data_IF_469844565391
#
_entry.id   IF_469844565391
#
_cell.length_a   1.000
_cell.length_b   1.000
_cell.length_c   1.000
_cell.angle_alpha   90.00
_cell.angle_beta   90.00
_cell.angle_gamma   90.00
#
_symmetry.space_group_name_H-M   'P 1'
#
loop_
_entity.id
_entity.type
_entity.pdbx_description
1 polymer ?
#
# COMPACT_ATOMS: atom_id res chain seq x y z
N UNK A 1 -12.81 -18.38 -19.04
CA UNK A 1 -12.54 -17.30 -18.82
C UNK A 1 -14.11 -16.02 -19.58
N UNK A 2 -14.60 -15.70 -18.80
CA UNK A 2 -15.53 -14.95 -19.19
C UNK A 2 -15.06 -13.48 -19.09
N UNK A 3 -14.61 -12.69 -19.97
CA UNK A 3 -14.05 -11.73 -20.02
C UNK A 3 -14.89 -10.41 -18.80
N UNK A 4 -15.10 -10.39 -17.96
CA UNK A 4 -15.23 -9.07 -17.20
C UNK A 4 -15.29 -8.16 -17.97
N UNK A 5 -17.10 -7.47 -18.74
CA UNK A 5 -17.07 -6.48 -19.22
C UNK A 5 -17.11 -5.41 -18.16
N UNK A 6 -16.36 -4.13 -18.36
CA UNK A 6 -16.23 -3.41 -17.36
C UNK A 6 -17.64 -2.40 -17.52
N UNK A 7 -17.90 -2.26 -15.98
CA UNK A 7 -19.08 -1.56 -15.94
C UNK A 7 -19.55 -0.06 -17.07
N UNK A 8 -20.38 0.44 -17.19
CA UNK A 8 -20.39 1.86 -17.73
C UNK A 8 -19.76 2.84 -16.37
N UNK A 9 -19.98 2.34 -15.05
CA UNK A 9 -19.75 3.08 -14.18
C UNK A 9 -18.37 3.72 -13.78
N UNK A 10 -17.48 2.22 -14.39
CA UNK A 10 -15.88 2.05 -13.85
C UNK A 10 -15.40 3.19 -15.30
N UNK A 11 -15.83 2.75 -16.31
CA UNK A 11 -15.02 3.71 -17.49
C UNK A 11 -15.90 5.28 -17.73
N UNK A 12 -16.74 5.84 -16.30
CA UNK A 12 -16.85 7.42 -16.35
C UNK A 12 -16.27 7.17 -14.98
N UNK A 13 -15.61 6.78 -14.56
CA UNK A 13 -14.74 7.22 -13.09
C UNK A 13 -13.19 7.30 -13.61
N UNK A 14 -12.75 8.12 -12.94
CA UNK A 14 -11.20 8.43 -12.66
C UNK A 14 -10.94 7.80 -10.65
N UNK A 15 -9.89 7.22 -11.02
CA UNK A 15 -9.09 6.75 -9.91
C UNK A 15 -7.88 8.23 -9.67
N UNK A 16 -8.53 8.38 -8.45
CA UNK A 16 -6.92 9.49 -8.04
C UNK A 16 -6.49 8.82 -6.59
N UNK A 17 -4.61 8.86 -7.11
CA UNK A 17 -4.08 7.57 -5.76
C UNK A 17 -3.89 8.96 -5.16
N UNK A 18 -3.39 9.07 -3.44
CA UNK A 18 -2.92 9.70 -2.91
C UNK A 18 -1.08 9.84 -2.54
N UNK A 19 -0.40 9.57 -3.19
CA UNK A 19 0.98 8.80 -2.83
C UNK A 19 2.30 9.78 -2.01
N UNK A 20 1.95 10.84 -1.62
CA UNK A 20 2.65 11.84 -1.38
C UNK A 20 3.16 11.67 0.13
N UNK A 21 2.94 11.04 0.93
CA UNK A 21 2.67 10.45 2.56
C UNK A 21 4.32 10.58 2.92
N UNK A 22 5.20 10.68 3.90
CA UNK A 22 6.16 10.58 4.26
C UNK A 22 6.60 9.30 4.74
N UNK A 23 5.61 8.80 5.56
CA UNK A 23 5.95 7.37 5.77
C UNK A 23 7.03 7.05 7.26
N UNK A 24 7.57 8.36 7.97
CA UNK A 24 8.43 8.41 9.08
C UNK A 24 8.67 7.41 10.14
N UNK A 25 7.29 6.40 10.13
CA UNK A 25 7.21 5.10 10.83
C UNK A 25 8.21 4.01 10.35
N UNK A 26 7.99 3.76 9.18
CA UNK A 26 9.36 3.39 8.27
C UNK A 26 10.61 3.53 8.44
N UNK A 27 10.95 4.24 9.36
CA UNK A 27 12.33 4.99 9.77
C UNK A 27 13.35 4.45 8.77
N UNK A 28 14.40 4.53 8.47
CA UNK A 28 15.72 4.53 6.98
C UNK A 28 15.09 3.87 5.98
N UNK A 29 14.23 2.68 6.30
CA UNK A 29 13.39 2.33 4.99
C UNK A 29 13.23 3.25 3.79
N UNK A 30 12.14 4.51 4.19
CA UNK A 30 12.39 5.77 3.33
C UNK A 30 12.65 6.84 3.57
N UNK A 31 14.15 6.79 4.14
CA UNK A 31 14.90 7.83 4.27
C UNK A 31 14.97 8.09 2.75
N UNK A 32 15.42 7.35 1.35
CA UNK A 32 15.39 7.64 0.03
C UNK A 32 14.47 7.48 -0.51
N UNK A 33 13.02 6.53 -0.29
CA UNK A 33 11.76 7.21 -1.18
C UNK A 33 10.57 6.99 -0.61
N UNK A 34 9.17 7.76 -0.96
CA UNK A 34 8.18 7.72 0.01
C UNK A 34 7.38 6.25 0.19
N UNK A 35 6.59 6.18 0.97
CA UNK A 35 6.38 4.84 1.40
C UNK A 35 5.65 4.45 0.47
N UNK A 36 4.57 4.57 -0.51
CA UNK A 36 4.43 4.23 -1.68
C UNK A 36 5.10 3.42 -2.47
N UNK A 37 6.40 3.60 -2.47
CA UNK A 37 7.53 3.39 -3.71
C UNK A 37 7.98 2.15 -2.71
N UNK A 38 8.22 1.57 -1.70
CA UNK A 38 8.52 0.06 -1.36
C UNK A 38 8.52 -0.80 -1.87
N UNK A 39 8.75 -1.98 -1.78
CA UNK A 39 8.68 -2.79 -2.51
C UNK A 39 7.99 -4.02 -0.86
N UNK A 40 6.93 -4.84 -2.05
CA UNK A 40 6.23 -5.31 -1.08
C UNK A 40 5.92 -6.90 -1.93
N UNK A 41 5.92 -7.88 -1.00
CA UNK A 41 5.07 -9.42 -1.76
C UNK A 41 6.59 -9.63 -2.76
N UNK A 42 7.43 -9.78 -2.79
CA UNK A 42 8.89 -10.23 -3.75
C UNK A 42 9.09 -9.48 -4.85
N UNK A 43 7.89 -9.16 -5.42
CA UNK A 43 8.42 -7.71 -7.09
C UNK A 43 7.44 -6.43 -7.13
N UNK A 44 6.36 -6.28 -6.09
CA UNK A 44 5.27 -5.11 -6.17
C UNK A 44 6.29 -4.16 -5.29
N UNK A 45 5.62 -2.74 -5.86
CA UNK A 45 5.90 -2.03 -4.02
C UNK A 45 3.49 -1.62 -3.80
N UNK A 46 3.65 -1.12 -2.84
CA UNK A 46 2.71 -1.04 -2.08
C UNK A 46 1.64 -0.03 -2.95
N UNK A 47 2.22 0.94 -3.46
CA UNK A 47 1.17 1.57 -4.67
C UNK A 47 0.77 0.92 -5.81
N UNK A 48 1.53 -0.48 -6.40
CA UNK A 48 0.62 -1.37 -6.98
C UNK A 48 -0.81 -1.58 -7.00
N UNK A 49 -0.83 -1.46 -5.67
CA UNK A 49 -2.17 -2.36 -4.92
C UNK A 49 -3.49 -1.72 -5.19
N UNK A 50 -3.29 -0.43 -4.88
CA UNK A 50 -3.96 0.41 -5.41
C UNK A 50 -4.28 0.59 -6.89
N UNK A 51 -3.37 0.64 -7.59
CA UNK A 51 -3.60 0.91 -9.27
C UNK A 51 -4.17 -0.35 -9.73
N UNK A 52 -3.75 -1.10 -9.20
CA UNK A 52 -4.17 -2.59 -9.48
C UNK A 52 -5.83 -3.03 -9.27
N UNK A 53 -6.08 -2.31 -7.89
CA UNK A 53 -7.46 -2.91 -7.82
C UNK A 53 -8.17 -1.63 -9.18
N UNK A 54 -7.51 -0.69 -9.41
CA UNK A 54 -8.09 0.29 -9.80
C UNK A 54 -8.40 -0.10 -11.46
N UNK A 55 -7.66 -0.72 -11.92
CA UNK A 55 -7.67 -1.88 -13.45
C UNK A 55 -8.15 -2.32 -13.13
N UNK A 56 -8.36 -3.57 -11.94
CA UNK A 56 -9.02 -4.48 -12.45
C UNK A 56 -10.62 -4.39 -11.97
N UNK A 57 -10.80 -3.56 -10.99
CA UNK A 57 -12.10 -2.62 -10.99
C UNK A 57 -13.14 -2.48 -12.77
N UNK A 58 -11.82 -2.35 -13.63
CA UNK A 58 -12.31 -1.89 -14.91
C UNK A 58 -12.01 -0.01 -15.04
N UNK A 59 -11.64 0.75 -13.92
CA UNK A 59 -11.42 2.26 -14.40
C UNK A 59 -10.26 2.01 -14.88
N UNK A 60 -10.14 3.17 -16.05
CA UNK A 60 -8.96 3.46 -16.96
C UNK A 60 -8.37 4.52 -17.16
N UNK A 61 -8.64 5.49 -15.81
CA UNK A 61 -8.45 6.74 -15.79
C UNK A 61 -7.79 7.03 -14.21
N UNK A 62 -6.23 7.44 -14.22
CA UNK A 62 -5.49 7.27 -13.08
C UNK A 62 -4.67 8.26 -13.03
N UNK A 63 -5.13 9.84 -12.04
CA UNK A 63 -4.05 10.23 -11.40
C UNK A 63 -3.09 10.03 -10.09
N UNK A 64 -2.29 9.74 -9.85
CA UNK A 64 -1.57 9.49 -9.02
C UNK A 64 -0.47 11.06 -8.54
N UNK A 65 -1.01 11.57 -7.40
CA UNK A 65 -0.42 12.69 -6.48
C UNK A 65 0.95 12.15 -6.04
N UNK A 66 1.68 12.51 -6.42
CA UNK A 66 3.28 12.49 -5.34
C UNK A 66 3.77 13.79 -4.64
N UNK A 67 4.50 13.53 -3.88
CA UNK A 67 5.32 14.86 -3.31
C UNK A 67 6.59 14.56 -2.55
N UNK A 68 6.60 13.72 -1.46
CA UNK A 68 8.19 13.74 -0.94
C UNK A 68 8.44 12.62 -1.65
N UNK A 69 9.84 12.39 -1.70
CA UNK A 69 10.75 12.02 -2.05
C UNK A 69 9.99 10.27 -3.28
N UNK A 70 9.92 11.55 -4.45
CA UNK A 70 8.97 10.79 -5.44
C UNK A 70 9.65 9.91 -6.76
N UNK A 71 11.14 10.59 -6.46
CA UNK A 71 11.50 9.76 -7.95
C UNK A 71 11.66 8.24 -8.09
N UNK A 72 11.72 7.86 -6.95
CA UNK A 72 11.78 6.01 -6.98
C UNK A 72 10.55 5.82 -7.75
N UNK A 73 9.43 6.60 -7.07
CA UNK A 73 8.32 6.39 -7.63
C UNK A 73 7.88 6.45 -8.81
N UNK A 74 8.23 7.68 -9.07
CA UNK A 74 8.04 8.19 -10.68
C UNK A 74 8.49 7.50 -11.24
N UNK A 75 9.69 6.98 -11.09
CA UNK A 75 10.48 6.05 -12.45
C UNK A 75 9.61 4.79 -12.03
N UNK A 76 8.89 4.00 -11.32
CA UNK A 76 8.61 2.65 -10.99
C UNK A 76 7.16 2.69 -11.51
N UNK A 77 6.79 3.64 -11.62
CA UNK A 77 5.24 4.12 -12.31
C UNK A 77 5.60 4.43 -13.79
N UNK A 78 6.19 4.96 -14.22
CA UNK A 78 6.56 5.31 -15.56
C UNK A 78 6.79 3.56 -16.42
N UNK A 79 7.44 3.26 -15.83
CA UNK A 79 7.96 1.26 -16.34
C UNK A 79 6.53 0.46 -15.91
N UNK A 80 6.10 0.57 -15.13
CA UNK A 80 5.27 -0.21 -14.65
C UNK A 80 3.55 -0.22 -14.75
N UNK A 81 3.45 1.30 -15.49
CA UNK A 81 2.26 1.45 -15.61
C UNK A 81 2.19 2.46 -17.40
N UNK A 82 3.04 2.23 -18.09
CA UNK A 82 2.95 2.78 -19.58
C UNK A 82 2.11 1.69 -20.59
N UNK A 83 1.70 1.18 -20.13
CA UNK A 83 0.49 0.12 -21.22
C UNK A 83 -0.82 0.57 -21.38
N UNK A 84 -1.42 2.33 -21.03
CA UNK A 84 -2.43 2.59 -20.76
C UNK A 84 -2.39 3.17 -22.30
N UNK A 85 -3.69 3.26 -23.04
CA UNK A 85 -3.87 3.56 -24.47
C UNK A 85 -5.14 4.62 -24.45
N UNK A 86 -4.22 5.70 -24.66
CA UNK A 86 -4.73 7.39 -24.86
C UNK A 86 -6.19 6.89 -26.21
N UNK A 87 -5.61 6.59 -27.18
CA UNK A 87 -6.58 5.77 -28.36
C UNK A 87 -8.14 5.15 -27.70
N UNK A 88 -8.07 4.93 -26.85
CA UNK A 88 -8.94 3.86 -25.91
C UNK A 88 -10.02 4.70 -24.56
N UNK A 89 -9.51 6.21 -24.61
CA UNK A 89 -9.62 6.97 -22.99
C UNK A 89 -9.32 6.00 -22.18
N UNK A 90 -7.50 5.86 -22.33
CA UNK A 90 -7.41 5.53 -20.99
C UNK A 90 -6.22 6.19 -20.47
N UNK A 91 -5.86 6.89 -19.13
CA UNK A 91 -4.97 7.77 -19.25
C UNK A 91 -4.13 7.42 -17.91
N UNK A 92 -2.88 7.92 -17.81
CA UNK A 92 -1.92 7.75 -16.41
C UNK A 92 -1.41 8.83 -16.00
N UNK A 93 -1.45 9.29 -15.18
CA UNK A 93 -0.82 10.89 -15.34
C UNK A 93 -0.60 10.59 -13.93
N UNK A 94 0.41 11.13 -13.67
CA UNK A 94 1.59 11.68 -12.50
C UNK A 94 1.71 12.81 -12.12
N UNK A 95 1.12 13.07 -11.23
CA UNK A 95 0.60 14.63 -10.34
C UNK A 95 1.81 15.17 -9.57
N UNK A 96 3.06 15.45 -9.55
CA UNK A 96 4.36 15.91 -8.77
C UNK A 96 3.67 17.25 -8.31
N UNK A 97 3.86 16.78 -6.97
CA UNK A 97 3.29 18.72 -6.43
C UNK A 97 4.66 19.27 -6.63
N UNK A 98 3.66 20.60 -7.41
CA UNK A 98 4.48 21.69 -8.27
C UNK A 98 3.80 23.01 -7.34
N UNK A 99 4.84 23.83 -7.86
CA UNK A 99 4.38 25.37 -7.96
C UNK A 99 3.16 25.90 -9.03
N UNK A 100 2.43 25.54 -9.22
CA UNK A 100 1.05 25.67 -10.22
C UNK A 100 0.41 26.81 -9.59
N UNK A 101 0.35 26.84 -8.44
CA UNK A 101 -0.77 27.98 -7.77
C UNK A 101 -0.06 29.33 -7.47
N UNK A 102 0.66 28.70 -6.38
CA UNK A 102 1.83 29.62 -6.24
C UNK A 102 3.25 29.26 -5.73
N UNK A 103 4.42 30.19 -5.79
CA UNK A 103 5.47 29.80 -5.72
C UNK A 103 6.62 29.27 -4.64
N UNK A 104 5.28 29.24 -3.56
CA UNK A 104 5.99 28.43 -2.34
C UNK A 104 5.41 27.71 -1.45
N UNK A 105 3.95 26.98 -2.20
CA UNK A 105 3.49 25.86 -1.38
C UNK A 105 3.31 24.36 -1.78
N UNK A 106 3.97 23.30 -0.92
CA UNK A 106 3.48 22.23 -1.45
C UNK A 106 1.95 21.31 -1.27
N UNK A 107 1.84 20.51 -1.53
CA UNK A 107 0.43 20.19 -0.93
C UNK A 107 0.16 20.24 0.51
N UNK A 108 -0.71 20.70 1.20
CA UNK A 108 -1.08 21.08 2.74
C UNK A 108 -1.37 19.94 3.33
N UNK A 109 -2.01 19.59 2.67
CA UNK A 109 -3.38 18.18 2.80
C UNK A 109 -3.55 17.12 1.61
N UNK A 110 -4.34 16.47 1.84
CA UNK A 110 -4.74 15.40 1.27
C UNK A 110 -5.61 15.81 0.13
N UNK A 111 -6.77 16.62 0.81
CA UNK A 111 -7.89 17.42 -0.22
C UNK A 111 -7.25 18.14 -0.90
N UNK A 112 -6.20 19.17 -0.83
CA UNK A 112 -5.25 20.34 -1.20
C UNK A 112 -4.31 19.47 -2.58
N UNK A 113 -4.05 18.02 -2.31
CA UNK A 113 -3.11 17.46 -3.73
C UNK A 113 -4.39 17.60 -4.51
N UNK A 114 -5.48 17.04 -4.60
CA UNK A 114 -6.98 16.75 -5.54
C UNK A 114 -7.30 18.40 -5.88
N UNK A 115 -7.30 19.35 -5.30
CA UNK A 115 -7.83 20.82 -5.49
C UNK A 115 -6.99 21.47 -6.00
N UNK A 116 -5.22 21.35 -6.15
CA UNK A 116 -4.08 21.65 -6.83
C UNK A 116 -4.51 21.27 -8.55
N UNK A 117 -4.46 19.96 -8.72
CA UNK A 117 -4.90 19.38 -10.08
C UNK A 117 -6.51 19.14 -10.38
N UNK A 118 -7.34 19.91 -10.16
CA UNK A 118 -8.44 19.92 -10.72
C UNK A 118 -8.82 20.39 -12.09
N UNK A 119 -7.90 21.65 -12.56
CA UNK A 119 -7.99 21.61 -14.15
C UNK A 119 -7.22 20.31 -15.09
N UNK A 120 -6.58 19.47 -14.47
CA UNK A 120 -6.28 18.00 -15.58
C UNK A 120 -7.13 17.03 -15.28
N UNK A 121 -8.13 16.77 -13.64
CA UNK A 121 -9.26 16.04 -13.74
C UNK A 121 -10.09 16.27 -14.28
N UNK A 122 -10.71 17.94 -14.68
CA UNK A 122 -11.56 18.70 -15.89
C UNK A 122 -11.38 18.04 -17.50
N UNK A 123 -10.41 18.41 -17.50
CA UNK A 123 -9.77 17.39 -18.62
C UNK A 123 -9.77 16.27 -19.65
N UNK A 124 -10.35 15.26 -18.08
CA UNK A 124 -10.33 13.58 -18.17
C UNK A 124 -11.80 14.04 -18.08
N UNK A 125 -12.90 14.80 -17.76
CA UNK A 125 -14.46 14.67 -17.25
C UNK A 125 -14.74 13.53 -16.73
N UNK A 126 -14.22 12.79 -15.86
CA UNK A 126 -14.76 11.85 -15.53
C UNK A 126 -16.30 12.81 -14.41
N UNK A 127 -17.42 11.35 -14.46
CA UNK A 127 -18.41 11.60 -13.80
C UNK A 127 -18.05 11.11 -12.11
N UNK A 128 -17.58 10.31 -11.83
CA UNK A 128 -17.52 9.97 -10.45
C UNK A 128 -15.89 9.65 -10.26
N UNK A 129 -15.10 10.20 -8.84
CA UNK A 129 -14.04 10.44 -8.53
C UNK A 129 -13.99 9.51 -7.78
N UNK A 130 -12.63 8.18 -7.66
CA UNK A 130 -12.23 7.20 -6.21
C UNK A 130 -11.22 7.95 -6.15
N UNK A 131 -11.13 8.20 -4.50
CA UNK A 131 -9.74 9.19 -4.20
C UNK A 131 -9.79 7.29 -3.10
N UNK A 132 -8.10 7.56 -3.57
CA UNK A 132 -7.67 6.07 -2.63
C UNK A 132 -6.23 6.42 -2.53
N UNK A 133 -6.00 6.08 -0.82
CA UNK A 133 -4.69 5.84 -0.07
C UNK A 133 -3.67 4.94 -0.89
N UNK A 134 -2.72 5.35 -1.23
CA UNK A 134 -1.82 4.52 -2.19
C UNK A 134 -0.46 3.76 -1.71
N UNK A 135 -0.62 3.83 -0.42
CA UNK A 135 0.00 3.27 1.05
C UNK A 135 -0.64 1.99 1.79
N UNK A 136 -1.58 1.32 1.35
CA UNK A 136 -2.38 0.22 1.91
C UNK A 136 -1.80 -0.89 0.87
N UNK A 137 -1.99 -2.15 2.00
CA UNK A 137 -2.12 -3.62 0.84
C UNK A 137 -2.96 -4.46 1.03
N UNK A 138 -3.89 -4.50 0.18
CA UNK A 138 -5.40 -5.06 0.19
C UNK A 138 -5.97 -5.68 -1.34
N UNK A 139 -6.91 -6.20 -1.05
CA UNK A 139 -7.41 -6.67 -3.00
C UNK A 139 -9.05 -6.05 -2.65
N UNK A 140 -9.44 -5.12 -3.47
CA UNK A 140 -10.75 -4.77 -3.48
C UNK A 140 -11.30 -4.39 -5.26
N UNK A 141 -13.00 -4.56 -5.26
CA UNK A 141 -13.40 -4.08 -6.27
C UNK A 141 -14.11 -3.06 -6.13
N UNK A 142 -13.95 -2.05 -6.93
CA UNK A 142 -13.91 -0.46 -6.24
C UNK A 142 -15.15 -0.28 -7.29
N UNK A 143 -15.52 -1.01 -8.37
CA UNK A 143 -16.73 -1.29 -9.29
C UNK A 143 -18.35 -1.12 -8.04
N UNK A 144 -18.23 -2.42 -7.37
CA UNK A 144 -19.22 -2.55 -6.27
C UNK A 144 -19.42 -1.10 -5.18
N UNK A 145 -18.55 -0.61 -5.20
CA UNK A 145 -18.37 0.60 -3.88
C UNK A 145 -19.14 1.71 -4.93
N UNK A 146 -18.65 1.60 -6.37
CA UNK A 146 -19.35 3.04 -7.25
C UNK A 146 -21.06 2.40 -7.54
N UNK A 147 -21.53 1.43 -7.43
CA UNK A 147 -22.70 0.96 -7.79
C UNK A 147 -23.25 1.21 -6.54
N UNK A 148 -22.41 1.07 -5.28
CA UNK A 148 -23.30 1.67 -3.71
C UNK A 148 -23.74 2.62 -3.89
N UNK A 149 -22.81 3.62 -4.29
CA UNK A 149 -22.59 5.03 -4.01
C UNK A 149 -23.62 5.55 -5.04
N UNK A 150 -24.12 5.06 -6.26
CA UNK A 150 -24.59 5.87 -7.15
C UNK A 150 -26.38 4.97 -6.50
N UNK A 151 -26.77 3.53 -6.04
CA UNK A 151 -27.76 3.41 -5.70
C UNK A 151 -28.39 3.94 -4.88
N UNK A 152 -27.03 4.44 -3.76
CA UNK A 152 -27.87 5.08 -2.29
C UNK A 152 -28.16 6.72 -2.58
N UNK A 153 -27.64 7.24 -4.07
CA UNK A 153 -27.58 8.69 -4.07
C UNK A 153 -27.27 9.41 -3.00
N UNK A 154 -25.59 9.37 -2.48
CA UNK A 154 -24.89 9.41 -1.79
C UNK A 154 -24.13 11.25 -2.02
N UNK A 155 -23.73 11.88 -1.62
CA UNK A 155 -22.77 12.62 -1.37
C UNK A 155 -20.97 11.82 -1.41
N UNK A 156 -21.10 11.05 -0.55
CA UNK A 156 -19.73 10.42 -0.42
C UNK A 156 -20.24 9.30 -0.11
N UNK A 157 -19.37 8.16 -0.54
CA UNK A 157 -19.44 6.79 -0.03
C UNK A 157 -18.33 6.21 0.22
N UNK A 158 -17.95 6.01 1.46
CA UNK A 158 -16.50 5.74 2.34
C UNK A 158 -16.46 4.22 2.33
N UNK A 159 -15.26 3.90 2.29
CA UNK A 159 -14.52 2.33 2.14
C UNK A 159 -14.18 2.24 3.82
N UNK A 160 -14.96 1.38 4.49
CA UNK A 160 -14.76 1.38 6.31
C UNK A 160 -14.28 -0.33 6.22
N UNK A 161 -13.40 -0.89 6.93
CA UNK A 161 -13.47 -1.86 7.64
C UNK A 161 -13.86 -2.18 9.27
N UNK A 162 -14.07 -3.44 9.80
CA UNK A 162 -14.23 -3.17 11.30
C UNK A 162 -12.97 -3.62 11.95
N UNK A 163 -12.69 -3.00 12.97
CA UNK A 163 -11.23 -3.35 13.87
C UNK A 163 -11.79 -3.27 14.79
N UNK A 164 -10.78 -4.09 15.88
CA UNK A 164 -10.71 -3.62 17.47
C UNK A 164 -10.74 -2.01 18.03
N UNK A 165 -11.64 -1.79 18.33
CA UNK A 165 -11.99 -0.25 19.29
C UNK A 165 -10.71 0.24 19.58
N UNK A 166 -9.33 -0.57 20.00
CA UNK A 166 -8.29 0.22 20.99
C UNK A 166 -6.99 0.29 19.21
N UNK A 167 -7.33 -0.17 18.24
CA UNK A 167 -6.76 -0.37 17.19
C UNK A 167 -7.21 1.16 16.34
N UNK A 168 -8.76 1.14 16.23
CA UNK A 168 -9.32 2.31 15.43
C UNK A 168 -8.98 3.85 16.07
N UNK A 169 -8.17 3.91 17.12
CA UNK A 169 -7.65 5.13 17.51
C UNK A 169 -6.34 5.58 16.76
N UNK A 170 -6.00 4.60 15.74
CA UNK A 170 -5.73 5.52 14.78
C UNK A 170 -5.68 5.65 13.28
N UNK A 171 -6.96 5.78 13.38
CA UNK A 171 -7.63 5.92 11.87
C UNK A 171 -8.96 6.86 11.57
N UNK A 172 -9.75 7.45 10.92
CA UNK A 172 -10.79 8.06 10.93
C UNK A 172 -11.90 7.10 10.93
N UNK A 173 -12.88 7.26 11.97
CA UNK A 173 -13.94 6.34 12.51
C UNK A 173 -14.67 6.91 12.40
N UNK A 174 -15.41 6.25 12.00
CA UNK A 174 -17.46 6.07 12.09
C UNK A 174 -18.48 5.81 12.67
N UNK A 175 -19.51 6.50 13.01
CA UNK A 175 -21.01 6.00 13.11
C UNK A 175 -21.93 5.70 12.11
N UNK A 176 -22.65 4.50 12.46
CA UNK A 176 -23.60 4.53 11.19
C UNK A 176 -24.93 4.48 11.77
N UNK A 177 -25.93 4.77 11.00
CA UNK A 177 -27.34 4.29 11.82
C UNK A 177 -27.75 2.93 10.61
N UNK A 178 -28.68 2.31 11.58
CA UNK A 178 -29.42 0.77 10.96
C UNK A 178 -29.25 0.83 9.29
N UNK A 179 -29.28 2.06 8.53
CA UNK A 179 -29.59 1.96 7.02
C UNK A 179 -27.60 2.14 6.33
N UNK A 180 -26.61 2.18 7.37
CA UNK A 180 -24.96 2.36 6.88
C UNK A 180 -25.05 3.92 6.87
N UNK A 181 -26.03 4.49 6.74
CA UNK A 181 -25.35 6.46 7.15
C UNK A 181 -24.54 6.63 7.83
N UNK A 182 -23.76 7.39 7.37
CA UNK A 182 -22.78 8.30 8.21
C UNK A 182 -23.45 9.23 9.19
N UNK A 183 -23.56 9.07 10.75
CA UNK A 183 -23.93 10.17 11.83
C UNK A 183 -22.76 10.73 11.96
N UNK A 184 -21.62 9.94 12.49
CA UNK A 184 -20.58 10.99 12.58
C UNK A 184 -19.40 10.27 12.36
N UNK A 185 -17.93 11.24 11.94
CA UNK A 185 -17.04 11.00 11.96
C UNK A 185 -16.14 11.92 12.31
N UNK A 186 -14.71 11.27 13.09
CA UNK A 186 -13.70 11.57 13.66
C UNK A 186 -12.89 11.24 13.59
N UNK A 187 -11.44 12.12 13.21
CA UNK A 187 -10.49 11.68 12.89
C UNK A 187 -9.40 11.35 13.71
N UNK A 188 -8.97 10.13 14.05
CA UNK A 188 -7.96 9.71 15.13
C UNK A 188 -8.64 10.11 16.52
N UNK A 189 -9.96 9.55 17.28
CA UNK A 189 -10.54 9.67 18.06
C UNK A 189 -9.40 9.12 19.37
N UNK A 190 -9.37 9.79 20.70
CA UNK A 190 -9.09 8.97 21.87
C UNK A 190 -9.88 7.75 22.27
N UNK A 191 -11.13 8.00 21.89
CA UNK A 191 -12.73 7.13 22.44
C UNK A 191 -13.12 7.10 21.24
N UNK A 192 -13.31 5.93 20.35
CA UNK A 192 -13.60 5.91 19.22
C UNK A 192 -14.75 4.92 19.45
N UNK A 193 -16.01 5.48 18.45
CA UNK A 193 -17.19 4.85 18.69
C UNK A 193 -17.28 3.58 18.11
N UNK A 194 -17.93 2.66 18.75
CA UNK A 194 -18.45 1.71 18.65
C UNK A 194 -19.43 1.25 17.52
N UNK A 195 -19.89 -0.33 17.26
CA UNK A 195 -20.38 -0.68 16.20
C UNK A 195 -21.92 -0.49 16.79
N UNK A 196 -23.37 -0.10 16.37
CA UNK A 196 -24.36 -0.60 17.02
C UNK A 196 -24.63 -2.28 17.04
N UNK A 197 -24.59 -2.71 18.22
CA UNK A 197 -24.79 -4.31 18.93
C UNK A 197 -23.43 -4.78 18.97
N UNK A 198 -22.31 -4.11 18.66
CA UNK A 198 -20.41 -4.79 18.55
C UNK A 198 -19.96 -3.54 19.41
N UNK A 199 -19.64 -3.05 20.75
CA UNK A 199 -19.32 -2.22 21.13
C UNK A 199 -17.68 -2.16 21.27
N UNK A 200 -17.40 -3.41 21.27
CA UNK A 200 -16.17 -3.69 20.97
C UNK A 200 -15.01 -3.29 19.40
N UNK A 201 -15.80 -3.15 18.68
CA UNK A 201 -15.73 -2.87 17.46
C UNK A 201 -16.02 -1.57 16.56
N UNK A 202 -15.02 -0.75 16.32
CA UNK A 202 -15.38 0.46 15.37
C UNK A 202 -15.65 0.31 13.98
N UNK A 203 -16.35 1.17 13.20
CA UNK A 203 -15.98 1.29 11.45
C UNK A 203 -14.83 2.33 11.53
N UNK A 204 -13.34 1.67 11.13
CA UNK A 204 -12.37 2.22 10.50
C UNK A 204 -12.53 2.82 9.19
N UNK A 205 -12.08 3.77 8.69
CA UNK A 205 -11.68 4.69 7.03
C UNK A 205 -10.81 4.32 6.81
N UNK A 206 -10.99 3.27 5.31
CA UNK A 206 -9.36 3.21 4.63
C UNK A 206 -8.60 4.25 3.64
N UNK A 207 -9.30 5.34 3.82
CA UNK A 207 -8.86 6.53 3.19
C UNK A 207 -9.38 5.85 1.48
N UNK A 208 -10.69 5.50 1.51
CA UNK A 208 -10.83 4.94 -0.10
C UNK A 208 -12.62 5.73 0.38
N UNK A 209 -12.62 6.73 -1.07
CA UNK A 209 -13.57 7.78 -1.18
C UNK A 209 -14.28 7.44 -2.76
N UNK A 210 -15.89 7.81 -3.25
CA UNK A 210 -16.35 7.84 -4.09
C UNK A 210 -17.29 9.20 -3.92
N UNK A 211 -16.94 9.85 -5.16
CA UNK A 211 -17.73 11.43 -5.02
C UNK A 211 -18.37 11.19 -6.67
N UNK A 212 -19.37 12.33 -6.83
CA UNK A 212 -19.67 12.61 -8.00
C UNK A 212 -18.44 14.11 -8.14
N UNK A 213 -17.81 13.76 -9.42
CA UNK A 213 -17.20 14.96 -9.24
C UNK A 213 -17.48 16.24 -8.95
N UNK A 214 -18.57 16.61 -10.03
CA UNK A 214 -18.95 17.90 -9.80
C UNK A 214 -19.54 18.68 -8.00
N UNK A 215 -19.68 17.52 -7.31
CA UNK A 215 -19.96 17.59 -5.99
C UNK A 215 -18.74 17.93 -4.89
N UNK A 216 -17.76 16.92 -5.47
CA UNK A 216 -15.57 16.97 -5.05
C UNK A 216 -15.81 18.21 -5.28
N UNK A 217 -15.83 18.90 -6.74
CA UNK A 217 -15.03 20.41 -6.66
C UNK A 217 -15.53 21.29 -5.88
N UNK A 218 -17.31 21.64 -5.96
CA UNK A 218 -17.82 22.12 -4.83
C UNK A 218 -17.23 22.35 -3.64
N UNK A 219 -17.07 20.79 -2.83
CA UNK A 219 -16.63 21.14 -1.62
C UNK A 219 -15.10 21.45 -1.43
N UNK A 220 -14.22 21.00 -2.26
CA UNK A 220 -12.83 21.20 -2.63
C UNK A 220 -12.57 22.69 -2.58
N UNK A 221 -13.58 23.59 -3.82
CA UNK A 221 -13.29 25.02 -3.43
C UNK A 221 -13.75 25.24 -2.02
N UNK A 222 -14.31 25.21 -1.46
CA UNK A 222 -15.50 25.80 -0.25
C UNK A 222 -14.33 25.40 1.08
N UNK A 223 -13.64 24.09 0.78
CA UNK A 223 -11.90 24.13 1.94
C UNK A 223 -10.93 25.08 1.38
N UNK A 224 -10.70 25.03 0.58
CA UNK A 224 -9.97 26.01 0.08
C UNK A 224 -10.19 27.02 0.52
N UNK A 225 -11.42 27.72 0.45
CA UNK A 225 -11.67 28.96 0.74
C UNK A 225 -11.57 29.30 2.35
N UNK A 226 -11.23 28.35 2.90
CA UNK A 226 -11.22 28.24 4.78
C UNK A 226 -10.22 28.29 5.03
N UNK A 227 -9.64 29.38 5.68
CA UNK A 227 -8.07 29.68 6.26
C UNK A 227 -8.02 29.10 7.18
N UNK A 228 -8.88 28.52 7.81
CA UNK A 228 -8.48 27.53 9.19
C UNK A 228 -8.67 25.69 8.74
N UNK A 229 -9.12 25.93 8.06
CA UNK A 229 -9.04 24.32 7.35
C UNK A 229 -7.47 23.42 7.04
N UNK A 230 -7.19 22.46 7.57
CA UNK A 230 -5.95 21.90 7.26
C UNK A 230 -5.91 20.96 5.51
N UNK A 231 -7.01 21.39 5.19
CA UNK A 231 -7.06 20.84 3.54
C UNK A 231 -7.05 19.32 3.77
N UNK A 232 -7.78 18.77 4.11
CA UNK A 232 -7.14 17.03 5.08
C UNK A 232 -8.55 16.67 4.55
N UNK A 233 -8.86 15.43 4.12
CA UNK A 233 -10.06 14.89 3.65
C UNK A 233 -10.68 14.24 4.71
N UNK A 234 -10.22 13.52 6.10
CA UNK A 234 -10.77 13.14 7.34
C UNK A 234 -10.67 14.29 8.25
N UNK A 235 -9.83 15.42 8.23
CA UNK A 235 -10.20 16.30 8.92
C UNK A 235 -10.92 17.63 8.65
N UNK A 236 -11.45 17.47 7.33
CA UNK A 236 -12.34 18.65 7.30
C UNK A 236 -13.02 18.46 6.04
N UNK A 237 -13.06 17.67 5.16
CA UNK A 237 -13.74 17.41 3.55
C UNK A 237 -15.08 16.60 4.09
N UNK A 238 -14.68 15.42 4.84
CA UNK A 238 -16.01 14.39 5.15
C UNK A 238 -16.14 14.96 6.25
N UNK A 239 -15.75 15.25 7.52
CA UNK A 239 -16.57 15.56 8.49
C UNK A 239 -17.81 16.53 8.09
N UNK A 240 -17.46 18.33 7.14
CA UNK A 240 -18.25 18.87 6.92
C UNK A 240 -19.42 18.36 5.88
N UNK A 241 -19.26 17.08 4.97
CA UNK A 241 -19.98 16.37 4.71
C UNK A 241 -21.27 15.35 5.76
N UNK A 242 -20.81 14.67 5.85
CA UNK A 242 -21.45 14.10 7.51
C UNK A 242 -22.03 15.23 7.95
N UNK A 243 -22.19 16.19 8.35
CA UNK A 243 -23.58 17.39 8.76
C UNK A 243 -24.19 17.50 7.70
N UNK A 244 -24.07 18.10 6.54
CA UNK A 244 -24.65 18.97 5.96
C UNK A 244 -25.42 17.88 4.14
N UNK A 245 -24.44 17.14 4.27
CA UNK A 245 -24.95 15.78 3.03
C UNK A 245 -25.60 14.54 3.72
N UNK A 246 -25.21 13.91 2.47
CA UNK A 246 -25.80 12.34 2.98
C UNK A 246 -24.20 11.34 2.59
N UNK A 247 -23.45 11.02 3.67
CA UNK A 247 -22.05 9.99 3.45
C UNK A 247 -22.77 8.42 3.92
N UNK A 248 -21.82 7.62 3.19
CA UNK A 248 -22.76 6.30 3.40
C UNK A 248 -21.61 5.63 3.20
N UNK A 249 -21.31 3.92 4.30
CA UNK A 249 -20.34 3.43 4.92
C UNK A 249 -20.61 2.33 3.69
N UNK A 250 -19.25 2.10 3.25
CA UNK A 250 -19.36 0.69 2.09
C UNK A 250 -18.64 -0.57 3.11
N UNK A 251 -18.56 -1.57 3.67
CA UNK A 251 -17.82 -2.71 4.08
C UNK A 251 -16.71 -3.00 3.32
N UNK A 252 -15.58 -3.11 3.89
CA UNK A 252 -15.28 -3.88 3.02
C UNK A 252 -15.26 -5.28 2.29
N UNK A 253 -15.85 -6.02 3.93
CA UNK A 253 -16.50 -7.10 3.09
C UNK A 253 -17.16 -7.38 2.17
N UNK A 254 -17.98 -6.05 1.26
CA UNK A 254 -19.45 -6.66 0.21
C UNK A 254 -18.07 -6.47 -1.17
N UNK A 255 -16.91 -6.34 -0.75
CA UNK A 255 -15.91 -5.55 -2.37
C UNK A 255 -14.67 -6.19 -2.17
N UNK A 256 -13.70 -6.64 -0.98
CA UNK A 256 -12.54 -7.74 -0.98
C UNK A 256 -12.68 -8.79 -1.94
N UNK A 257 -11.69 -8.72 -2.25
CA UNK A 257 -11.30 -9.91 -2.98
C UNK A 257 -10.69 -10.82 -2.50
N UNK A 258 -11.35 -11.93 -2.25
CA UNK A 258 -10.59 -13.60 -1.20
C UNK A 258 -10.21 -14.48 -2.36
N UNK A 259 -8.93 -15.31 -1.80
CA UNK A 259 -8.99 -16.45 -2.07
C UNK A 259 -10.07 -17.43 -1.91
N UNK A 260 -11.05 -17.44 -1.07
CA UNK A 260 -12.02 -18.34 -0.96
C UNK A 260 -13.37 -17.36 0.40
N UNK A 261 -14.20 -18.36 -0.14
CA UNK A 261 -15.02 -17.59 1.02
C UNK A 261 -15.22 -17.74 2.58
N UNK A 262 -14.27 -19.09 2.96
CA UNK A 262 -14.07 -18.69 4.35
C UNK A 262 -12.47 -18.07 4.72
N UNK A 263 -11.77 -17.42 3.80
CA UNK A 263 -10.37 -17.25 4.60
C UNK A 263 -10.80 -15.20 4.66
N UNK A 264 -10.47 -14.97 5.85
CA UNK A 264 -10.97 -13.71 6.35
C UNK A 264 -10.32 -12.58 5.43
N UNK A 265 -11.08 -11.16 5.46
CA UNK A 265 -10.36 -10.13 4.66
C UNK A 265 -9.24 -9.51 5.18
N UNK A 266 -8.34 -9.07 4.03
CA UNK A 266 -6.88 -8.69 3.76
C UNK A 266 -6.65 -7.29 4.01
N UNK A 267 -6.47 -6.43 5.05
CA UNK A 267 -6.04 -5.31 4.93
C UNK A 267 -4.78 -4.92 5.74
N UNK A 268 -3.83 -4.46 4.98
CA UNK A 268 -2.88 -3.58 6.44
C UNK A 268 -2.23 -2.39 5.88
N UNK A 269 -2.15 -1.70 6.76
CA UNK A 269 -1.68 -0.52 7.10
C UNK A 269 0.40 -0.67 7.30
N UNK A 270 0.88 -0.92 6.27
CA UNK A 270 2.12 -1.30 6.44
C UNK A 270 2.80 -0.14 6.76
N UNK A 271 2.31 0.57 7.91
CA UNK A 271 2.85 1.86 8.58
C UNK A 271 4.06 2.18 9.07
N UNK A 272 4.30 0.87 9.90
CA UNK A 272 5.56 0.50 10.90
C UNK A 272 6.47 -0.96 10.71
N UNK A 273 7.86 -0.54 10.50
CA UNK A 273 8.74 -1.83 10.36
C UNK A 273 8.03 -3.46 11.05
N UNK A 274 7.35 -3.27 12.47
CA UNK A 274 6.49 -4.56 12.17
C UNK A 274 5.78 -5.05 11.57
N UNK A 275 4.66 -4.01 11.26
CA UNK A 275 3.40 -4.20 10.44
C UNK A 275 3.76 -4.75 9.33
N UNK A 276 5.42 -3.87 8.61
CA UNK A 276 5.53 -4.50 7.30
C UNK A 276 6.14 -5.33 6.66
N UNK A 277 7.35 -5.92 7.97
CA UNK A 277 7.79 -7.25 8.38
C UNK A 277 6.91 -8.34 8.02
N UNK A 278 5.64 -8.13 9.36
CA UNK A 278 4.38 -9.55 9.29
C UNK A 278 3.82 -9.59 8.18
N UNK A 279 3.84 -8.32 7.48
CA UNK A 279 2.52 -8.14 6.35
C UNK A 279 3.02 -9.36 5.02
N UNK A 280 4.82 -8.83 4.72
CA UNK A 280 5.64 -9.73 4.19
C UNK A 280 5.40 -11.00 4.43
N UNK A 281 5.38 -11.46 5.76
CA UNK A 281 5.85 -12.90 5.87
C UNK A 281 4.59 -13.60 6.05
N UNK A 282 3.37 -13.06 5.90
CA UNK A 282 1.90 -13.65 5.82
C UNK A 282 2.23 -14.50 4.72
N UNK A 283 2.71 -14.01 3.49
CA UNK A 283 3.12 -14.17 2.35
C UNK A 283 3.76 -15.92 2.11
N UNK A 284 4.15 -16.09 3.21
CA UNK A 284 5.18 -16.97 3.10
C UNK A 284 4.05 -18.25 3.45
N UNK A 285 3.11 -18.32 4.53
CA UNK A 285 1.82 -19.18 4.90
C UNK A 285 1.74 -20.19 3.66
N UNK A 286 1.30 -21.11 4.10
CA UNK A 286 0.54 -22.54 3.67
C UNK A 286 -0.49 -22.10 2.50
N UNK A 287 -1.34 -21.42 3.09
CA UNK A 287 -2.59 -20.51 2.21
C UNK A 287 -2.43 -19.42 2.88
N UNK A 288 -1.86 -17.98 2.12
CA UNK A 288 -1.75 -16.87 2.89
C UNK A 288 -3.78 -16.16 2.68
N UNK A 289 -3.73 -15.37 3.54
CA UNK A 289 -4.95 -14.49 3.33
C UNK A 289 -4.99 -13.31 2.27
N UNK A 290 -3.79 -12.91 1.70
CA UNK A 290 -3.34 -12.28 0.49
C UNK A 290 -2.56 -13.26 -0.59
N UNK A 291 -3.81 -13.72 -1.60
CA UNK A 291 -3.23 -14.33 -2.63
C UNK A 291 -2.35 -13.49 -3.84
N UNK A 292 -1.58 -13.55 -4.19
CA UNK A 292 -0.90 -13.25 -5.33
C UNK A 292 -1.01 -13.56 -6.71
N UNK A 293 -0.87 -15.08 -6.27
CA UNK A 293 -0.89 -15.83 -7.46
C UNK A 293 -2.54 -16.17 -8.14
N UNK A 294 -3.67 -15.34 -7.93
CA UNK A 294 -4.54 -15.47 -8.65
C UNK A 294 -4.58 -14.34 -9.54
N UNK A 295 -4.53 -15.28 -10.70
CA UNK A 295 -4.83 -14.75 -11.96
C UNK A 295 -6.37 -13.90 -12.23
N UNK A 296 -7.33 -13.90 -11.75
CA UNK A 296 -8.46 -12.75 -11.87
C UNK A 296 -8.50 -11.96 -11.48
N UNK A 297 -7.73 -11.40 -10.32
CA UNK A 297 -7.25 -10.59 -9.51
C UNK A 297 -5.76 -10.15 -9.61
N UNK A 298 -4.84 -10.10 -10.72
CA UNK A 298 -3.45 -10.01 -10.54
C UNK A 298 -3.01 -8.81 -9.99
N UNK A 299 -1.94 -8.47 -9.01
CA UNK A 299 -1.15 -7.37 -9.20
C UNK A 299 0.00 -7.03 -9.51
N UNK A 300 -0.37 -5.64 -10.90
CA UNK A 300 0.15 -5.61 -11.82
C UNK A 300 1.59 -4.53 -11.05
N UNK A 301 2.76 -4.88 -11.96
CA UNK A 301 4.29 -3.93 -11.34
C UNK A 301 4.81 -3.88 -12.73
N UNK A 302 6.12 -3.21 -12.43
CA UNK A 302 7.45 -3.73 -13.06
C UNK A 302 7.75 -4.74 -13.60
N UNK A 303 7.49 -5.09 -14.85
CA UNK A 303 8.07 -6.41 -15.61
C UNK A 303 9.65 -6.16 -15.49
N UNK A 304 10.42 -6.56 -15.17
CA UNK A 304 12.11 -6.57 -15.15
C UNK A 304 12.05 -7.86 -16.05
N UNK A 305 12.96 -7.80 -17.12
CA UNK A 305 13.88 -9.15 -17.50
C UNK A 305 15.18 -9.48 -17.09
N UNK A 306 14.65 -10.91 -15.95
CA UNK A 306 14.98 -11.50 -15.61
C UNK A 306 15.43 -12.95 -15.67
N UNK A 307 16.31 -13.33 -15.62
CA UNK A 307 16.66 -15.09 -15.46
C UNK A 307 15.59 -15.81 -14.28
N UNK A 308 15.35 -17.15 -14.12
CA UNK A 308 14.93 -17.72 -12.79
C UNK A 308 15.37 -18.24 -12.03
N UNK A 309 15.20 -17.64 -10.81
CA UNK A 309 15.72 -18.20 -9.64
C UNK A 309 16.60 -19.49 -9.87
N UNK A 310 17.82 -19.61 -9.17
CA UNK A 310 18.47 -20.70 -9.09
C UNK A 310 19.29 -20.89 -8.21
N UNK A 311 18.97 -22.57 -7.84
CA UNK A 311 19.29 -22.89 -6.33
C UNK A 311 20.95 -24.21 -7.24
N UNK A 312 21.76 -23.57 -5.81
CA UNK A 312 22.93 -25.00 -6.68
C UNK A 312 23.32 -25.36 -5.03
N UNK A 313 24.31 -26.50 -5.94
CA UNK A 313 24.60 -27.10 -4.83
C UNK A 313 23.64 -28.15 -4.37
N UNK A 314 24.61 -29.59 -4.35
CA UNK A 314 23.56 -31.11 -3.44
C UNK A 314 24.65 -31.63 -2.46
N UNK A 315 25.50 -30.86 -1.94
CA UNK A 315 27.12 -31.65 -1.21
C UNK A 315 26.15 -31.50 0.28
N UNK A 316 26.35 -32.68 0.69
CA UNK A 316 25.78 -32.95 2.33
C UNK A 316 26.41 -31.22 3.35
N UNK A 317 25.57 -30.78 3.90
CA UNK A 317 25.53 -29.28 4.95
C UNK A 317 25.87 -28.34 3.66
N UNK A 318 26.09 -28.28 2.21
CA UNK A 318 26.11 -27.42 1.52
C UNK A 318 25.23 -27.58 0.41
N UNK A 319 23.89 -27.51 0.71
CA UNK A 319 22.48 -27.98 0.04
C UNK A 319 21.76 -26.22 -0.40
N UNK A 320 21.29 -25.53 -1.22
CA UNK A 320 20.80 -24.62 -1.62
C UNK A 320 19.20 -24.72 -1.95
N UNK A 321 18.29 -24.19 -0.87
CA UNK A 321 17.46 -24.66 -0.14
C UNK A 321 16.48 -23.13 0.32
N UNK A 322 15.17 -23.36 0.04
CA UNK A 322 14.30 -22.42 0.41
C UNK A 322 13.19 -23.31 1.19
N UNK A 323 12.17 -22.76 2.13
CA UNK A 323 11.28 -23.50 2.72
C UNK A 323 10.35 -22.08 3.39
N UNK A 324 9.08 -22.84 3.00
CA UNK A 324 7.87 -21.76 3.19
C UNK A 324 8.49 -20.31 2.65
N UNK A 325 9.27 -20.19 1.50
CA UNK A 325 9.47 -19.04 0.95
C UNK A 325 9.22 -18.43 -0.21
N UNK A 326 9.29 -17.37 -0.45
CA UNK A 326 9.11 -16.50 -1.52
C UNK A 326 9.99 -16.14 -2.28
N UNK A 327 10.79 -16.92 -3.51
CA UNK A 327 11.74 -16.74 -4.40
C UNK A 327 11.72 -15.67 -5.60
N UNK A 328 12.17 -15.05 -5.89
CA UNK A 328 11.73 -13.91 -6.71
C UNK A 328 12.96 -14.38 -8.32
N UNK A 329 12.63 -13.95 -9.61
CA UNK A 329 13.60 -14.10 -10.44
C UNK A 329 14.76 -13.70 -9.76
N UNK A 330 15.95 -14.15 -11.07
CA UNK A 330 17.39 -13.90 -10.69
C UNK A 330 18.23 -13.83 -9.01
N UNK A 331 17.28 -14.45 -8.50
CA UNK A 331 17.67 -15.14 -7.12
C UNK A 331 19.00 -16.34 -7.62
N UNK A 332 20.18 -16.94 -6.79
CA UNK A 332 21.11 -17.41 -6.53
C UNK A 332 21.07 -17.75 -5.05
N UNK A 333 20.43 -18.61 -4.89
CA UNK A 333 20.90 -19.57 -3.29
C UNK A 333 21.99 -20.35 -3.13
N UNK A 334 23.09 -20.03 -3.13
CA UNK A 334 24.21 -20.75 -3.30
C UNK A 334 24.63 -21.79 -1.85
N UNK A 335 24.32 -22.97 -1.77
CA UNK A 335 24.55 -23.41 -0.83
C UNK A 335 24.22 -22.75 0.44
N UNK A 336 23.26 -22.58 0.88
CA UNK A 336 22.65 -21.79 1.67
C UNK A 336 21.02 -21.79 1.93
N UNK A 337 20.59 -21.51 3.53
CA UNK A 337 19.45 -22.08 3.67
C UNK A 337 18.38 -20.69 3.40
N UNK A 338 17.07 -20.52 3.06
CA UNK A 338 16.13 -19.02 3.17
C UNK A 338 14.97 -20.49 3.86
N UNK A 339 14.48 -19.60 5.27
CA UNK A 339 13.40 -20.63 5.82
C UNK A 339 12.48 -19.22 5.93
N UNK A 340 10.95 -19.28 6.17
CA UNK A 340 10.22 -18.19 6.53
C UNK A 340 10.34 -17.00 5.72
N UNK A 341 10.91 -16.68 4.15
CA UNK A 341 11.80 -15.81 4.21
C UNK A 341 11.14 -14.82 2.68
N UNK A 342 11.23 -13.82 2.13
CA UNK A 342 11.38 -13.16 1.21
C UNK A 342 12.23 -13.01 0.47
N UNK A 343 12.90 -13.47 -0.86
CA UNK A 343 14.20 -12.87 -1.23
C UNK A 343 13.59 -12.18 -2.67
N UNK A 344 13.83 -10.99 -2.85
CA UNK A 344 13.23 -10.19 -4.20
C UNK A 344 14.21 -10.36 -4.54
N UNK A 345 13.55 -9.91 -6.00
CA UNK A 345 14.32 -10.07 -7.54
C UNK A 345 16.57 -9.37 -6.99
N UNK A 346 17.00 -10.30 -8.09
CA UNK A 346 18.17 -10.79 -7.68
C UNK A 346 18.97 -10.38 -6.29
N UNK A 347 18.61 -10.90 -5.58
CA UNK A 347 19.11 -11.27 -4.09
C UNK A 347 20.19 -12.87 -4.39
N UNK A 348 20.91 -12.41 -4.04
CA UNK A 348 22.30 -13.73 -3.94
C UNK A 348 23.25 -14.01 -2.37
N UNK A 349 22.58 -15.51 -2.23
CA UNK A 349 23.29 -15.70 -1.17
C UNK A 349 24.20 -16.90 -1.22
N UNK A 350 25.25 -16.38 -0.28
CA UNK A 350 26.37 -17.32 -0.35
C UNK A 350 26.37 -19.00 0.20
N UNK A 351 27.68 -19.73 0.59
CA UNK A 351 27.44 -21.22 0.89
C UNK A 351 27.51 -20.82 2.64
N UNK A 352 26.69 -21.77 3.08
CA UNK A 352 26.89 -22.30 4.29
C UNK A 352 26.16 -20.65 5.17
N UNK A 353 25.51 -19.65 4.31
CA UNK A 353 24.49 -18.81 5.23
C UNK A 353 23.09 -19.14 5.41
N UNK A 354 22.36 -18.50 6.08
CA UNK A 354 20.99 -19.35 6.12
C UNK A 354 20.08 -17.38 6.76
N UNK A 355 19.42 -17.26 6.21
CA UNK A 355 18.02 -16.65 6.70
C UNK A 355 16.80 -17.15 7.17
N UNK A 356 16.31 -16.72 7.96
CA UNK A 356 15.00 -17.25 8.93
C UNK A 356 14.30 -16.01 9.30
N UNK A 357 13.08 -16.05 8.56
CA UNK A 357 11.99 -14.66 8.81
C UNK A 357 12.76 -13.76 8.47
N UNK A 358 13.51 -13.72 7.21
CA UNK A 358 13.85 -12.34 6.48
C UNK A 358 13.34 -12.43 5.36
N UNK A 359 12.96 -10.61 5.09
CA UNK A 359 12.59 -9.91 4.05
C UNK A 359 13.61 -8.81 3.53
N UNK A 360 13.98 -9.56 2.14
CA UNK A 360 15.53 -8.90 1.69
C UNK A 360 15.48 -8.60 0.70
N UNK A 361 15.23 -7.40 0.15
CA UNK A 361 14.91 -6.01 -0.61
C UNK A 361 15.64 -6.55 -1.47
N UNK A 362 15.45 -5.93 -3.38
CA UNK A 362 16.20 -6.00 -4.65
C UNK A 362 17.80 -5.83 -4.54
N UNK A 363 18.63 -7.09 -5.25
CA UNK A 363 19.84 -7.12 -5.29
C UNK A 363 20.82 -6.87 -4.17
N UNK A 364 19.82 -7.51 -3.27
CA UNK A 364 20.92 -7.71 -1.82
C UNK A 364 21.78 -9.10 -2.31
N UNK A 365 23.00 -9.05 -1.16
CA UNK A 365 24.14 -10.11 -1.23
C UNK A 365 24.57 -10.25 -0.30
N UNK A 366 24.30 -11.44 0.37
CA UNK A 366 24.60 -11.50 1.62
C UNK A 366 25.81 -12.95 1.74
N UNK A 367 26.70 -12.70 1.98
CA UNK A 367 27.91 -13.11 2.50
C UNK A 367 27.86 -14.62 3.25
N UNK A 368 29.07 -15.44 2.93
CA UNK A 368 29.23 -16.63 3.38
C UNK A 368 29.04 -16.86 4.91
N UNK A 369 28.73 -17.65 5.35
CA UNK A 369 28.60 -18.11 6.87
C UNK A 369 27.71 -17.18 7.54
N UNK A 370 27.15 -16.31 6.85
CA UNK A 370 26.02 -15.44 7.49
C UNK A 370 25.06 -15.78 8.16
N UNK A 371 24.73 -15.54 9.14
CA UNK A 371 23.33 -16.23 9.98
C UNK A 371 22.56 -14.95 10.36
N UNK A 372 21.03 -14.98 9.75
CA UNK A 372 20.20 -13.76 9.91
C UNK A 372 18.88 -14.17 10.18
N UNK A 373 18.55 -13.81 11.19
CA UNK A 373 17.21 -13.67 11.72
C UNK A 373 16.17 -12.54 12.25
N UNK A 374 14.97 -12.86 11.80
CA UNK A 374 13.86 -11.57 11.74
C UNK A 374 14.54 -10.05 11.24
N UNK A 375 15.46 -10.26 10.10
CA UNK A 375 15.63 -8.84 9.47
C UNK A 375 14.89 -8.63 8.45
N UNK A 376 14.73 -7.38 8.41
CA UNK A 376 14.81 -6.14 6.80
C UNK A 376 15.84 -6.04 6.06
N UNK A 377 16.45 -6.38 5.26
CA UNK A 377 17.49 -5.55 4.45
C UNK A 377 17.01 -5.03 3.31
N UNK A 378 17.54 -3.52 3.55
CA UNK A 378 17.27 -2.47 2.19
C UNK A 378 18.04 -2.92 0.85
N UNK A 379 17.41 -2.31 -0.07
CA UNK A 379 17.82 -2.80 -1.85
C UNK A 379 19.53 -2.53 -1.03
N UNK A 380 20.27 -4.04 -2.14
CA UNK A 380 21.18 -3.45 -2.56
C UNK A 380 22.44 -3.41 -1.59
N UNK A 381 22.13 -3.81 -0.28
CA UNK A 381 22.69 -4.02 0.74
C UNK A 381 23.88 -5.83 0.74
N UNK A 382 24.63 -5.35 0.94
CA UNK A 382 25.93 -6.21 0.75
C UNK A 382 26.19 -6.38 2.29
N UNK A 383 25.85 -7.81 3.11
CA UNK A 383 26.32 -8.36 3.95
C UNK A 383 27.58 -9.08 4.23
N UNK A 384 28.26 -8.53 4.86
CA UNK A 384 30.00 -9.39 5.24
C UNK A 384 29.63 -10.62 5.42
N UNK A 385 30.27 -11.39 5.21
CA UNK A 385 30.98 -12.74 5.19
C UNK A 385 30.86 -12.90 7.20
N UNK A 386 30.02 -13.89 7.48
CA UNK A 386 29.82 -14.21 8.74
C UNK A 386 29.42 -13.34 9.93
N UNK A 387 28.84 -12.04 9.19
CA UNK A 387 27.45 -11.74 9.62
C UNK A 387 26.47 -12.39 10.61
N UNK A 388 26.39 -12.26 11.78
CA UNK A 388 25.51 -12.59 12.65
C UNK A 388 24.37 -11.95 13.43
N UNK A 389 23.67 -11.69 12.58
CA UNK A 389 21.99 -10.68 13.22
C UNK A 389 20.96 -11.87 13.77
N UNK A 390 20.02 -11.69 15.05
CA UNK A 390 19.27 -12.10 15.49
C UNK A 390 19.18 -12.77 16.48
N UNK A 391 20.78 -12.65 17.19
CA UNK A 391 21.47 -13.97 18.14
C UNK A 391 21.40 -12.90 19.48
N UNK A 392 21.93 -12.19 19.20
CA UNK A 392 22.32 -11.26 20.36
C UNK A 392 21.25 -9.50 19.90
N UNK A 393 19.93 -9.53 20.73
CA UNK A 393 19.66 -8.23 20.95
C UNK A 393 20.53 -6.74 21.46
N UNK A 394 21.45 -6.79 21.84
CA UNK A 394 21.98 -6.17 22.75
C UNK A 394 23.01 -5.65 21.37
N UNK A 395 23.96 -6.61 21.00
CA UNK A 395 24.55 -6.33 19.88
C UNK A 395 24.07 -5.81 18.88
N UNK A 396 22.56 -6.38 18.43
CA UNK A 396 22.03 -5.96 16.90
C UNK A 396 21.62 -4.70 17.38
N UNK A 397 20.90 -4.37 18.51
CA UNK A 397 20.13 -3.03 18.68
C UNK A 397 21.69 -1.35 19.04
N UNK A 398 22.99 -1.92 19.13
CA UNK A 398 23.88 -1.08 18.80
C UNK A 398 24.40 -0.89 17.25
N UNK A 399 24.36 -1.91 16.72
CA UNK A 399 24.26 -1.93 14.79
C UNK A 399 23.20 -1.36 14.10
N UNK A 400 22.02 -1.97 14.45
CA UNK A 400 20.78 -1.99 13.58
C UNK A 400 19.92 -1.11 14.07
N UNK A 401 19.06 -1.11 13.26
CA UNK A 401 17.72 -0.46 13.68
C UNK A 401 16.55 -1.88 14.43
N UNK A 402 17.09 -1.77 15.33
CA UNK A 402 15.72 -2.96 15.96
C UNK A 402 14.96 -2.89 16.87
N UNK A 403 13.75 -3.37 16.74
CA UNK A 403 11.89 -3.21 16.82
C UNK A 403 12.03 -3.76 18.56
N UNK A 404 10.73 -3.63 19.20
CA UNK A 404 10.90 -4.14 20.27
C UNK A 404 9.84 -5.39 20.02
N UNK A 405 9.68 -5.55 18.73
CA UNK A 405 9.17 -7.01 18.55
C UNK A 405 10.62 -8.01 17.72
N UNK A 406 11.57 -7.20 17.75
CA UNK A 406 12.68 -8.19 17.66
C UNK A 406 13.22 -7.84 16.11
N UNK A 407 12.62 -7.15 15.20
CA UNK A 407 13.02 -7.05 13.96
C UNK A 407 13.92 -6.10 13.56
N UNK A 408 15.20 -6.73 12.93
CA UNK A 408 16.08 -5.48 12.45
C UNK A 408 15.84 -5.52 11.04
N UNK A 409 16.15 -3.99 10.94
CA UNK A 409 16.59 -3.16 9.86
C UNK A 409 17.55 -2.87 9.40
N UNK A 410 18.49 -3.34 8.41
CA UNK A 410 19.68 -3.21 8.05
C UNK A 410 19.94 -2.31 6.43
N UNK A 411 20.26 -1.53 6.54
CA UNK A 411 20.89 -0.58 5.60
C UNK A 411 22.06 -0.50 4.94
N UNK A 412 22.56 0.00 4.05
CA UNK A 412 23.57 0.31 3.41
C UNK A 412 24.32 0.83 4.41
N UNK A 413 23.97 2.13 5.08
CA UNK A 413 25.10 3.21 5.51
C UNK A 413 25.02 2.54 7.71
N UNK A 414 24.23 1.51 8.00
CA UNK A 414 24.34 0.51 8.75
C UNK A 414 25.66 -0.02 8.64
N UNK A 415 25.74 -1.00 7.51
CA UNK A 415 27.05 -2.28 7.20
C UNK A 415 28.13 -1.41 6.90
N UNK A 416 27.59 -0.13 6.31
CA UNK A 416 29.26 0.53 6.09
C UNK A 416 30.23 1.16 7.55
N UNK A 417 29.59 1.08 8.89
CA UNK A 417 30.02 1.62 10.25
C UNK A 417 30.24 0.57 10.82
N UNK A 418 29.94 -0.66 10.47
CA UNK A 418 30.87 -1.83 11.00
C UNK A 418 32.07 -1.85 11.30
#
# INVERSE_FOLDING_TARGET
>A
METRRASPLARDAMAYVLAGGRGSRLMELTDRRAKPAVYFGGMSRIVDFALSNAINSGIRRIGVATQYKAHSLIRHMQRAWNFMRPERNESFDILPASQRIDELHWYEGTADAVFQNIDIIESHAPKYMVILAGDHIYKMDYELMLQQHVDSGADVTIGCLVVPREEAKGFGVMAVDAAGTITQFVEKPKDPPGIPGDPDHSLASMGIYVFETAFLFEELRRDAADPNSSRDFGGDIIPHIVKHGKAVAHRFTQSCIRAAEEIEEYWRDVGTLDAYFEANLDLTDVVPKLNLYDRDWPIWTDQIVAAPAKFVHDEEGRRGQAISSLISQDCIVSGSLARRSLLFTGVKMGSFSSVDEGVILPYCNIGRNARLSKVIIDSGVRIPEGLVVGEDPKLDARRFRRTDKGVCLITRDMIDKL
#
